data_IF_409442316015
#
_entry.id   IF_409442316015
#
_cell.length_a   1.000
_cell.length_b   1.000
_cell.length_c   1.000
_cell.angle_alpha   90.00
_cell.angle_beta   90.00
_cell.angle_gamma   90.00
#
_symmetry.space_group_name_H-M   'P 1'
#
loop_
_entity.id
_entity.type
_entity.pdbx_description
1 polymer ?
#
# COMPACT_ATOMS: atom_id res chain seq x y z
N UNK A 1 36.88 14.15 -63.77
CA UNK A 1 37.48 15.67 -63.26
C UNK A 1 37.20 15.47 -61.76
N UNK A 2 38.54 15.04 -61.49
CA UNK A 2 39.59 16.22 -60.39
C UNK A 2 38.87 16.87 -59.43
N UNK A 3 38.63 17.24 -58.09
CA UNK A 3 39.47 17.42 -57.11
C UNK A 3 40.03 18.59 -56.90
N UNK A 4 40.59 19.03 -55.05
CA UNK A 4 40.69 20.11 -54.71
C UNK A 4 40.05 21.22 -54.00
N UNK A 5 40.21 21.52 -53.07
CA UNK A 5 41.24 21.52 -52.03
C UNK A 5 40.41 22.56 -50.91
N UNK A 6 40.13 21.70 -49.54
CA UNK A 6 41.49 22.40 -47.97
C UNK A 6 42.15 23.21 -47.79
N UNK A 7 42.43 23.53 -46.90
CA UNK A 7 43.36 24.35 -45.77
C UNK A 7 43.10 25.85 -45.64
N UNK A 8 43.13 26.52 -44.64
CA UNK A 8 43.74 26.38 -42.94
C UNK A 8 43.57 27.38 -42.04
N UNK A 9 43.41 27.48 -40.30
CA UNK A 9 44.38 28.32 -39.86
C UNK A 9 43.70 29.80 -39.30
N UNK A 10 43.78 29.83 -37.81
CA UNK A 10 44.66 30.24 -36.81
C UNK A 10 44.99 31.94 -37.20
N UNK A 11 44.47 32.61 -36.14
CA UNK A 11 45.77 33.23 -35.92
C UNK A 11 44.77 34.31 -34.52
N UNK A 12 45.08 33.40 -33.25
CA UNK A 12 45.03 34.37 -32.09
C UNK A 12 45.95 35.31 -31.52
N UNK A 13 46.10 36.40 -31.03
CA UNK A 13 46.89 37.95 -30.84
C UNK A 13 46.51 38.08 -29.55
N UNK A 14 47.50 37.87 -28.76
CA UNK A 14 47.85 38.45 -27.67
C UNK A 14 48.42 39.83 -27.61
N UNK A 15 48.01 40.74 -26.91
CA UNK A 15 48.54 42.11 -26.78
C UNK A 15 48.77 42.72 -25.27
N UNK A 16 49.66 42.68 -24.78
CA UNK A 16 49.74 43.16 -23.22
C UNK A 16 50.37 44.82 -23.52
N UNK A 17 50.07 45.47 -23.33
CA UNK A 17 50.49 47.16 -23.57
C UNK A 17 50.46 47.20 -21.52
N UNK A 18 51.11 47.81 -20.41
CA UNK A 18 51.12 48.09 -19.19
C UNK A 18 52.35 49.03 -19.31
N UNK A 19 51.04 50.68 -18.75
CA UNK A 19 52.36 51.58 -17.94
C UNK A 19 51.45 52.45 -17.69
N UNK A 20 51.35 52.77 -16.25
CA UNK A 20 51.01 53.93 -15.38
C UNK A 20 50.25 55.12 -15.94
N UNK A 21 49.27 56.04 -14.85
CA UNK A 21 49.07 57.17 -14.77
C UNK A 21 48.30 57.57 -13.63
N UNK A 22 48.91 58.05 -12.59
CA UNK A 22 47.81 58.54 -11.51
C UNK A 22 47.30 59.50 -12.16
N UNK A 23 45.54 59.77 -11.60
CA UNK A 23 45.12 61.30 -10.64
C UNK A 23 43.43 60.92 -10.50
N UNK A 24 43.55 61.64 -9.75
CA UNK A 24 42.12 61.33 -8.65
C UNK A 24 40.44 62.12 -9.27
N UNK A 25 39.29 61.16 -9.35
CA UNK A 25 37.62 61.63 -8.94
C UNK A 25 37.51 62.36 -10.16
N UNK A 26 36.30 61.75 -10.66
CA UNK A 26 34.59 62.04 -10.25
C UNK A 26 33.58 61.06 -10.90
N UNK A 27 32.68 60.65 -10.60
CA UNK A 27 31.71 59.91 -11.20
C UNK A 27 31.32 59.36 -12.27
N UNK A 28 31.15 58.32 -13.07
CA UNK A 28 30.21 57.81 -13.73
C UNK A 28 29.96 56.88 -13.87
N UNK A 29 28.37 56.61 -13.20
CA UNK A 29 27.33 55.06 -13.30
C UNK A 29 27.60 54.76 -14.84
N UNK A 30 28.31 53.90 -15.04
CA UNK A 30 28.09 52.81 -16.28
C UNK A 30 27.62 51.91 -15.97
N UNK A 31 26.04 51.32 -16.23
CA UNK A 31 25.50 50.57 -16.19
C UNK A 31 26.29 49.30 -16.58
N UNK A 32 26.29 48.48 -15.44
CA UNK A 32 26.45 47.15 -15.23
C UNK A 32 24.95 46.74 -16.47
N UNK A 33 25.20 46.32 -17.73
CA UNK A 33 24.44 45.37 -18.04
C UNK A 33 24.55 44.70 -17.50
N UNK A 34 23.46 43.60 -16.39
CA UNK A 34 23.21 42.67 -16.08
C UNK A 34 22.52 42.03 -17.02
N UNK A 35 23.24 41.13 -17.89
CA UNK A 35 22.36 40.84 -19.15
C UNK A 35 21.69 39.78 -17.95
N UNK A 36 20.01 39.93 -17.68
CA UNK A 36 18.91 39.06 -17.54
C UNK A 36 18.73 38.17 -18.75
N UNK A 37 19.89 36.93 -18.57
CA UNK A 37 19.49 35.95 -19.65
C UNK A 37 18.44 34.95 -18.57
N UNK A 38 16.97 35.57 -19.10
CA UNK A 38 15.93 34.91 -18.58
C UNK A 38 16.32 33.58 -19.36
N UNK A 39 16.75 32.69 -18.35
CA UNK A 39 16.62 31.35 -18.35
C UNK A 39 15.58 30.67 -18.56
N UNK A 40 15.38 30.50 -20.05
CA UNK A 40 14.63 29.65 -20.78
C UNK A 40 14.54 28.64 -19.86
N UNK A 41 13.42 27.85 -20.14
CA UNK A 41 12.81 26.49 -19.46
C UNK A 41 13.51 25.61 -20.08
N UNK A 42 14.25 24.63 -19.44
CA UNK A 42 15.09 23.50 -20.14
C UNK A 42 13.86 22.49 -20.56
N UNK A 43 14.35 22.04 -21.91
CA UNK A 43 12.80 21.28 -22.14
C UNK A 43 12.81 19.97 -21.52
N UNK A 44 11.81 19.68 -20.93
CA UNK A 44 11.65 18.40 -20.23
C UNK A 44 11.09 17.07 -20.75
N UNK A 45 11.99 16.22 -20.70
CA UNK A 45 11.88 14.90 -20.95
C UNK A 45 10.85 13.88 -20.67
N UNK A 46 10.06 13.32 -21.01
CA UNK A 46 9.14 12.08 -20.27
C UNK A 46 9.94 11.90 -18.37
N UNK A 47 11.04 10.80 -18.69
CA UNK A 47 11.65 10.71 -17.62
C UNK A 47 12.03 11.63 -16.49
N UNK A 48 12.41 13.30 -17.08
CA UNK A 48 12.10 14.04 -15.91
C UNK A 48 10.74 14.50 -15.66
N UNK A 49 9.59 14.65 -16.40
CA UNK A 49 8.15 15.32 -15.99
C UNK A 49 8.17 13.83 -14.59
N UNK A 50 8.25 12.55 -15.14
CA UNK A 50 8.29 11.41 -13.62
C UNK A 50 8.55 11.97 -12.84
N UNK A 51 9.82 12.65 -12.38
CA UNK A 51 10.74 13.02 -12.01
C UNK A 51 10.32 14.31 -11.00
N UNK A 52 9.86 15.28 -11.59
CA UNK A 52 9.25 16.64 -11.24
C UNK A 52 8.33 15.98 -10.75
N UNK A 53 7.32 15.91 -10.91
CA UNK A 53 6.03 15.34 -10.08
C UNK A 53 5.85 14.76 -8.93
N UNK A 54 7.03 13.69 -9.32
CA UNK A 54 6.93 12.75 -7.55
C UNK A 54 7.55 13.28 -6.54
N UNK A 55 8.80 14.14 -7.06
CA UNK A 55 9.35 15.12 -6.17
C UNK A 55 8.61 15.95 -5.74
N UNK A 56 7.84 16.61 -6.56
CA UNK A 56 7.41 18.17 -6.24
C UNK A 56 6.13 18.15 -5.02
N UNK A 57 5.48 16.69 -5.34
CA UNK A 57 4.60 16.19 -4.11
C UNK A 57 4.75 15.96 -2.91
N UNK A 58 6.21 15.07 -3.09
CA UNK A 58 6.98 14.52 -1.49
C UNK A 58 7.75 15.91 -1.19
N UNK A 59 8.26 16.87 -2.05
CA UNK A 59 8.85 17.72 -0.99
C UNK A 59 7.56 18.63 -0.30
N UNK A 60 6.59 18.89 -1.11
CA UNK A 60 5.04 19.67 -0.37
C UNK A 60 4.84 18.94 0.89
N UNK A 61 4.42 17.82 0.92
CA UNK A 61 4.51 16.77 1.87
C UNK A 61 5.09 16.74 2.82
N UNK A 62 6.37 16.42 2.91
CA UNK A 62 7.41 16.64 3.92
C UNK A 62 7.40 17.71 4.50
N UNK A 63 7.51 18.95 3.84
CA UNK A 63 7.33 20.62 4.67
C UNK A 63 6.36 20.41 5.04
N UNK A 64 4.95 19.91 4.95
CA UNK A 64 4.16 20.07 5.96
C UNK A 64 4.36 18.73 7.14
N UNK A 65 4.30 17.75 6.78
CA UNK A 65 5.31 16.96 7.97
C UNK A 65 6.29 17.57 9.51
N UNK A 66 7.36 18.36 8.41
CA UNK A 66 8.37 18.87 9.31
C UNK A 66 7.43 20.05 10.18
N UNK A 67 6.77 20.93 8.89
CA UNK A 67 5.85 21.96 10.12
C UNK A 67 5.41 21.42 10.91
N UNK A 68 4.25 20.61 10.84
CA UNK A 68 3.85 19.96 12.16
C UNK A 68 4.54 19.56 12.97
N UNK A 69 5.46 18.86 13.31
CA UNK A 69 6.73 18.44 14.42
C UNK A 69 7.29 19.99 14.85
N UNK A 70 7.78 20.85 13.91
CA UNK A 70 8.37 21.95 14.59
C UNK A 70 7.26 22.70 15.64
N UNK A 71 6.24 22.95 15.06
CA UNK A 71 5.11 23.56 15.64
C UNK A 71 4.38 23.10 16.35
N UNK A 72 4.57 21.96 16.98
CA UNK A 72 3.48 20.84 17.54
C UNK A 72 2.03 21.06 17.10
N UNK A 73 1.75 20.82 15.67
CA UNK A 73 0.63 20.95 15.38
C UNK A 73 -0.21 19.97 15.77
N UNK A 74 -1.00 19.42 15.66
CA UNK A 74 -2.27 18.45 16.52
C UNK A 74 -3.89 18.91 16.64
N UNK A 75 -4.73 17.88 17.34
CA UNK A 75 -6.08 18.52 16.99
C UNK A 75 -6.32 19.96 17.62
N UNK A 76 -5.78 19.68 18.69
CA UNK A 76 -5.72 21.31 20.18
C UNK A 76 -5.08 22.19 19.49
N UNK A 77 -4.42 22.35 18.34
CA UNK A 77 -3.29 23.09 17.71
C UNK A 77 -2.93 23.04 16.21
N UNK A 78 -4.33 23.48 15.62
CA UNK A 78 -4.03 23.44 14.08
C UNK A 78 -3.32 23.69 13.55
N UNK A 79 -2.49 23.93 12.36
CA UNK A 79 -1.65 24.31 11.38
C UNK A 79 -2.24 25.75 10.79
N UNK A 80 -1.14 26.75 10.92
CA UNK A 80 -1.34 28.49 10.52
C UNK A 80 -1.40 28.70 9.09
N UNK A 81 -1.59 29.44 8.26
CA UNK A 81 -1.42 29.74 7.03
C UNK A 81 -0.06 30.53 7.07
N UNK A 82 0.15 31.53 7.94
CA UNK A 82 1.41 32.07 7.88
C UNK A 82 2.30 31.15 8.30
N UNK A 83 3.16 30.19 9.04
CA UNK A 83 3.87 29.29 8.89
C UNK A 83 3.95 28.44 7.67
N UNK A 84 2.57 27.85 7.32
CA UNK A 84 2.60 26.87 5.89
C UNK A 84 3.39 27.89 4.80
N UNK A 85 2.66 28.73 4.79
CA UNK A 85 3.31 30.16 3.81
C UNK A 85 5.12 30.12 3.96
N UNK A 86 5.55 30.01 4.75
CA UNK A 86 6.86 29.78 4.87
C UNK A 86 7.35 28.86 4.95
N UNK A 87 7.23 27.54 5.03
CA UNK A 87 7.39 26.09 4.70
C UNK A 87 7.24 25.72 3.17
N UNK A 88 6.14 26.09 2.33
CA UNK A 88 6.12 25.92 1.04
C UNK A 88 7.32 26.82 0.33
N UNK A 89 7.81 27.87 0.20
CA UNK A 89 8.24 28.72 -0.02
C UNK A 89 9.36 28.01 -0.90
N UNK A 90 9.39 28.66 -2.20
CA UNK A 90 10.69 27.65 -3.00
C UNK A 90 10.25 26.40 -3.59
N UNK A 91 8.75 26.11 -3.45
CA UNK A 91 8.13 24.60 -3.84
C UNK A 91 7.05 24.82 -4.63
N UNK A 92 6.41 25.98 -4.41
CA UNK A 92 5.27 26.61 -4.58
C UNK A 92 5.19 27.59 -5.42
N UNK A 93 4.46 28.08 -6.41
CA UNK A 93 4.27 29.64 -7.21
C UNK A 93 3.48 30.16 -6.24
N UNK A 94 3.58 31.33 -6.05
CA UNK A 94 2.48 32.69 -5.41
C UNK A 94 0.86 32.22 -5.95
N UNK A 95 0.81 31.31 -6.77
CA UNK A 95 -0.56 31.67 -7.38
C UNK A 95 -1.27 29.91 -6.50
N UNK A 96 -0.22 29.00 -6.42
CA UNK A 96 -0.58 28.15 -5.51
C UNK A 96 -1.06 28.85 -4.02
N UNK A 97 0.42 29.16 -3.47
CA UNK A 97 0.25 30.00 -2.46
C UNK A 97 -1.52 31.01 -2.06
N UNK A 98 -1.80 31.60 -3.07
CA UNK A 98 -3.08 32.06 -2.87
C UNK A 98 -4.08 31.30 -3.33
N UNK A 99 -4.50 30.53 -3.94
CA UNK A 99 -5.57 29.37 -4.56
C UNK A 99 -5.30 28.23 -4.00
N UNK A 100 -4.74 27.27 -3.55
CA UNK A 100 -4.56 26.06 -3.32
C UNK A 100 -4.06 25.80 -1.87
N UNK A 101 -2.83 26.62 -1.18
CA UNK A 101 -2.79 26.57 0.01
C UNK A 101 -3.68 26.52 1.29
N UNK A 102 -4.99 27.53 1.28
CA UNK A 102 -5.58 27.39 1.96
C UNK A 102 -6.69 26.07 2.35
N UNK A 103 -6.91 25.74 1.50
CA UNK A 103 -7.64 24.64 0.96
C UNK A 103 -7.04 23.47 1.27
N UNK A 104 -5.82 23.40 0.69
CA UNK A 104 -4.58 22.24 1.48
C UNK A 104 -4.34 21.94 2.61
N UNK A 105 -4.36 23.21 3.37
CA UNK A 105 -3.96 23.64 5.03
C UNK A 105 -5.41 23.17 5.94
N UNK A 106 -6.69 23.55 5.20
CA UNK A 106 -7.81 23.03 5.57
C UNK A 106 -7.92 21.43 5.70
N UNK A 107 -7.26 21.00 5.10
CA UNK A 107 -7.82 19.51 4.36
C UNK A 107 -6.67 18.64 5.10
N UNK A 108 -5.70 19.13 5.06
CA UNK A 108 -4.24 18.85 6.18
C UNK A 108 -5.06 18.47 7.84
N UNK A 109 -5.22 19.68 8.25
CA UNK A 109 -6.18 20.19 9.38
C UNK A 109 -6.87 18.96 9.85
N UNK A 110 -7.95 18.73 9.12
CA UNK A 110 -8.58 17.68 9.15
C UNK A 110 -8.27 16.20 8.70
N UNK A 111 -7.28 16.21 8.21
CA UNK A 111 -7.05 14.74 8.07
C UNK A 111 -6.05 14.09 9.28
N UNK A 112 -6.62 15.00 10.26
CA UNK A 112 -6.05 13.80 11.22
C UNK A 112 -7.37 13.60 12.10
N UNK A 113 -8.58 13.98 11.91
CA UNK A 113 -9.69 13.50 12.04
C UNK A 113 -10.46 12.27 11.59
N UNK A 114 -10.03 12.65 10.52
CA UNK A 114 -10.66 11.59 9.13
C UNK A 114 -9.37 10.91 8.35
N UNK A 115 -10.08 9.65 7.40
CA UNK A 115 -8.78 9.46 6.38
C UNK A 115 -8.60 10.01 5.24
N UNK A 116 -8.49 11.42 5.38
CA UNK A 116 -8.59 12.41 4.14
C UNK A 116 -7.08 12.54 3.94
N UNK A 117 -6.85 11.80 2.54
CA UNK A 117 -5.56 12.12 2.33
C UNK A 117 -5.21 13.73 1.64
N UNK A 118 -4.06 14.84 2.49
CA UNK A 118 -4.09 16.15 2.37
C UNK A 118 -3.32 16.20 1.11
N UNK A 119 -2.51 15.18 0.36
CA UNK A 119 -1.60 15.31 -0.74
C UNK A 119 -1.26 14.38 -1.81
N UNK A 120 -1.79 14.19 -2.55
CA UNK A 120 -1.52 13.27 -3.79
C UNK A 120 -0.18 12.50 -3.80
N UNK A 121 0.06 11.83 -2.88
CA UNK A 121 1.58 11.33 -2.45
C UNK A 121 1.66 10.17 -3.56
N UNK A 122 0.12 9.17 -3.33
CA UNK A 122 0.22 8.09 -4.37
C UNK A 122 -0.15 7.88 -5.99
N UNK A 123 0.23 8.89 -6.23
CA UNK A 123 0.42 8.98 -7.90
C UNK A 123 1.07 7.64 -8.56
N UNK A 124 0.57 7.32 -9.79
CA UNK A 124 1.94 6.29 -10.61
C UNK A 124 2.10 6.54 -11.97
N UNK A 125 3.21 8.06 -12.03
CA UNK A 125 3.50 8.38 -13.37
C UNK A 125 4.51 7.42 -14.09
N UNK A 126 4.69 6.08 -13.12
CA UNK A 126 4.97 4.84 -14.31
C UNK A 126 3.84 4.45 -14.94
N UNK A 127 3.04 4.32 -14.14
CA UNK A 127 1.70 3.59 -15.00
C UNK A 127 1.57 4.18 -16.31
N UNK A 128 0.79 5.62 -15.81
CA UNK A 128 0.51 6.64 -16.76
C UNK A 128 0.81 7.54 -16.90
N UNK A 129 1.60 8.38 -17.70
CA UNK A 129 2.05 9.48 -17.76
C UNK A 129 1.68 10.77 -19.57
N UNK A 130 0.88 11.52 -19.18
CA UNK A 130 1.11 12.69 -20.43
C UNK A 130 1.60 13.82 -20.02
N UNK A 131 2.42 14.59 -20.55
CA UNK A 131 2.84 16.28 -20.22
C UNK A 131 2.79 16.31 -21.95
N UNK A 132 2.83 18.17 -21.39
CA UNK A 132 2.95 19.22 -22.34
C UNK A 132 4.00 20.21 -21.82
N UNK A 133 4.53 20.58 -22.85
CA UNK A 133 5.56 21.98 -22.23
C UNK A 133 5.27 22.97 -23.17
N UNK A 134 4.73 24.03 -22.56
CA UNK A 134 4.92 25.17 -23.47
C UNK A 134 5.33 26.83 -23.06
N UNK A 135 6.78 26.71 -23.24
CA UNK A 135 8.00 27.79 -22.89
C UNK A 135 7.97 27.20 -21.20
N UNK A 136 7.54 28.32 -20.40
CA UNK A 136 7.53 28.42 -18.72
C UNK A 136 6.87 27.78 -17.87
N UNK A 137 5.92 27.34 -18.96
CA UNK A 137 4.23 26.25 -18.50
C UNK A 137 4.46 24.60 -18.73
N UNK A 138 4.81 23.76 -17.60
CA UNK A 138 4.91 22.07 -17.72
C UNK A 138 3.37 22.10 -17.39
N UNK A 139 2.60 21.05 -18.17
CA UNK A 139 1.54 20.63 -17.57
C UNK A 139 1.98 18.70 -17.77
N UNK A 140 1.33 17.83 -16.89
CA UNK A 140 1.66 16.84 -16.15
C UNK A 140 0.50 16.36 -15.81
N UNK A 141 -0.07 15.09 -16.65
CA UNK A 141 -1.14 14.30 -16.11
C UNK A 141 -0.75 13.02 -15.85
N UNK A 142 -1.16 12.03 -14.75
CA UNK A 142 -1.02 11.02 -14.04
C UNK A 142 -2.54 10.63 -13.43
N UNK A 143 -2.24 9.72 -13.06
CA UNK A 143 -3.24 8.98 -11.87
C UNK A 143 -2.73 8.53 -10.76
N UNK A 144 -3.84 8.44 -9.84
CA UNK A 144 -4.11 7.49 -8.59
C UNK A 144 -4.72 5.84 -8.60
N UNK A 145 -4.39 4.94 -8.50
CA UNK A 145 -5.23 3.84 -8.55
C UNK A 145 -5.83 3.39 -7.47
N UNK A 146 -7.20 2.45 -8.23
CA UNK A 146 -7.90 1.66 -7.24
C UNK A 146 -7.33 0.88 -6.25
N UNK A 147 -7.60 0.84 -4.91
CA UNK A 147 -7.16 -0.19 -4.23
C UNK A 147 -7.94 -0.37 -3.25
N UNK A 148 -7.48 -2.25 -3.03
CA UNK A 148 -8.56 -3.21 -2.07
C UNK A 148 -9.90 -2.41 -1.27
N UNK A 149 -9.28 -1.45 -0.70
CA UNK A 149 -9.93 -0.55 0.61
C UNK A 149 -11.53 -0.09 -0.14
N UNK A 150 -11.37 0.01 -1.29
CA UNK A 150 -12.74 0.70 -2.15
C UNK A 150 -12.55 1.91 -2.74
N UNK A 151 -11.42 2.40 -2.65
CA UNK A 151 -11.04 4.14 -3.36
C UNK A 151 -11.13 3.71 -4.95
N UNK A 152 -11.55 4.74 -5.52
CA UNK A 152 -11.30 4.82 -6.99
C UNK A 152 -10.59 5.18 -7.46
N UNK A 153 -10.30 4.54 -8.76
CA UNK A 153 -9.18 5.58 -9.58
C UNK A 153 -9.26 7.06 -9.18
N UNK A 154 -8.48 7.89 -9.54
CA UNK A 154 -8.85 9.27 -10.23
C UNK A 154 -7.89 9.64 -11.07
N UNK A 155 -7.73 10.44 -12.16
CA UNK A 155 -6.96 10.99 -13.00
C UNK A 155 -6.75 12.72 -12.77
N UNK A 156 -4.88 13.23 -12.13
CA UNK A 156 -4.40 13.82 -11.93
C UNK A 156 -3.91 14.96 -12.85
N UNK A 157 -3.85 16.01 -12.92
CA UNK A 157 -3.30 17.00 -13.99
C UNK A 157 -2.80 17.94 -12.50
N UNK A 158 -1.14 18.63 -12.84
CA UNK A 158 -0.35 18.95 -12.20
C UNK A 158 0.35 20.27 -13.09
N UNK A 159 0.41 21.11 -12.50
CA UNK A 159 0.67 22.41 -13.36
C UNK A 159 1.98 22.78 -12.76
N UNK A 160 3.43 23.21 -13.84
CA UNK A 160 3.92 23.93 -13.17
C UNK A 160 4.63 24.99 -13.48
N UNK A 161 5.04 25.90 -13.29
CA UNK A 161 6.15 27.29 -13.59
C UNK A 161 7.39 27.22 -13.45
N UNK A 162 7.93 27.61 -14.35
CA UNK A 162 9.49 27.50 -14.07
C UNK A 162 9.93 29.15 -14.23
N UNK A 163 10.61 29.09 -12.87
CA UNK A 163 11.06 30.20 -11.91
C UNK A 163 12.46 30.19 -11.46
N UNK A 164 13.14 31.46 -11.97
CA UNK A 164 14.63 31.26 -11.07
C UNK A 164 15.40 29.87 -10.83
N UNK A 165 15.42 29.29 -12.17
CA UNK A 165 16.09 28.15 -12.74
C UNK A 165 15.18 26.38 -12.21
N UNK A 166 14.39 26.96 -11.60
CA UNK A 166 13.41 25.57 -10.61
C UNK A 166 11.97 25.47 -11.35
N UNK A 167 11.04 24.30 -11.87
CA UNK A 167 10.09 24.05 -11.73
C UNK A 167 9.23 24.24 -10.67
N UNK A 168 8.38 24.80 -10.04
CA UNK A 168 7.77 25.58 -9.23
C UNK A 168 6.07 24.45 -9.65
N UNK A 169 5.31 24.34 -8.31
CA UNK A 169 4.08 23.89 -8.55
C UNK A 169 3.40 24.81 -8.33
N UNK A 170 2.51 25.29 -9.31
CA UNK A 170 1.45 26.15 -9.30
C UNK A 170 0.16 25.75 -9.28
N UNK A 171 -0.16 24.21 -9.42
CA UNK A 171 -1.10 23.64 -8.53
C UNK A 171 -1.66 22.50 -9.46
N UNK A 172 -2.58 21.76 -8.53
CA UNK A 172 -2.78 20.83 -9.26
C UNK A 172 -4.98 20.45 -9.17
N UNK A 173 -4.82 19.39 -9.68
CA UNK A 173 -6.79 19.08 -9.64
C UNK A 173 -6.69 17.23 -9.77
N UNK A 174 -7.85 17.09 -9.52
CA UNK A 174 -8.14 15.50 -9.25
C UNK A 174 -9.58 15.55 -9.86
N UNK A 175 -9.84 14.51 -10.90
CA UNK A 175 -11.43 14.12 -11.11
C UNK A 175 -11.29 12.65 -10.88
N UNK A 176 -12.57 11.82 -10.48
CA UNK A 176 -12.92 10.42 -11.32
C UNK A 176 -13.27 10.04 -12.06
N UNK A 177 -12.70 9.69 -13.39
CA UNK A 177 -13.11 8.83 -14.60
C UNK A 177 -14.30 7.87 -13.99
N UNK A 178 -15.71 8.09 -14.81
CA UNK A 178 -16.39 6.90 -14.81
C UNK A 178 -15.66 5.84 -15.68
N UNK A 179 -14.90 5.85 -16.69
CA UNK A 179 -14.16 4.98 -17.62
C UNK A 179 -12.99 5.31 -17.36
N UNK A 180 -11.85 4.82 -16.41
CA UNK A 180 -10.19 5.69 -16.81
C UNK A 180 -9.57 4.50 -18.16
N UNK A 181 -10.03 3.83 -18.78
CA UNK A 181 -9.97 3.30 -19.93
C UNK A 181 -8.14 2.94 -19.70
N UNK A 182 -7.77 2.27 -19.11
CA UNK A 182 -6.67 1.46 -18.28
C UNK A 182 -6.33 0.45 -20.15
N UNK A 183 -4.98 1.33 -20.71
CA UNK A 183 -4.79 -0.13 -21.56
C UNK A 183 -4.35 -1.37 -20.78
N UNK A 184 -4.16 -2.18 -21.65
CA UNK A 184 -3.41 -4.18 -21.64
C UNK A 184 -1.80 -3.45 -20.88
N UNK A 185 -1.29 -2.71 -21.55
CA UNK A 185 0.58 -1.57 -20.88
C UNK A 185 0.61 -1.56 -19.85
N UNK A 186 -0.46 -0.31 -19.21
CA UNK A 186 -0.73 0.31 -18.58
C UNK A 186 -1.30 -0.47 -17.02
N UNK A 187 -1.94 -2.01 -17.63
CA UNK A 187 -2.74 -3.12 -16.81
C UNK A 187 -1.39 -3.40 -16.05
N UNK A 188 -0.62 -4.08 -17.42
CA UNK A 188 0.69 -4.91 -16.60
C UNK A 188 1.83 -3.80 -15.64
N UNK A 189 1.80 -2.52 -16.10
CA UNK A 189 2.57 -1.63 -15.62
C UNK A 189 2.41 -1.51 -14.23
N UNK A 190 1.01 -1.47 -14.10
CA UNK A 190 0.52 -1.36 -12.14
C UNK A 190 0.85 -2.70 -11.99
N UNK A 191 0.58 -3.54 -12.13
CA UNK A 191 0.89 -5.10 -11.69
C UNK A 191 2.48 -5.01 -10.94
N UNK A 192 3.23 -4.39 -12.27
CA UNK A 192 4.81 -3.74 -11.75
C UNK A 192 5.10 -2.81 -10.37
N UNK A 193 3.95 -1.95 -10.58
CA UNK A 193 4.64 -1.02 -9.14
C UNK A 193 4.10 -1.82 -8.34
N UNK A 194 2.62 -2.34 -8.08
CA UNK A 194 2.29 -3.02 -7.11
C UNK A 194 3.24 -4.20 -6.88
N UNK A 195 4.41 -4.45 -7.10
CA UNK A 195 5.24 -5.63 -6.73
C UNK A 195 4.92 -7.35 -7.11
N UNK A 196 3.54 -7.10 -7.98
CA UNK A 196 3.89 -8.59 -8.33
C UNK A 196 4.62 -9.23 -9.77
N UNK A 197 5.36 -10.50 -9.58
CA UNK A 197 6.75 -10.86 -10.04
C UNK A 197 6.06 -12.16 -11.47
N UNK A 198 6.34 -11.74 -12.27
CA UNK A 198 7.06 -12.95 -12.76
C UNK A 198 5.55 -13.12 -14.03
N UNK A 199 4.67 -11.80 -14.10
CA UNK A 199 3.38 -11.86 -14.67
C UNK A 199 3.68 -11.42 -16.30
N UNK A 200 2.36 -12.94 -16.90
CA UNK A 200 2.55 -12.63 -18.44
C UNK A 200 0.76 -12.79 -18.64
N UNK A 201 0.66 -11.45 -19.72
CA UNK A 201 -0.75 -11.88 -20.06
C UNK A 201 -0.75 -13.14 -20.97
N UNK A 202 -2.65 -13.06 -20.70
CA UNK A 202 -3.19 -14.51 -21.01
C UNK A 202 -3.92 -13.85 -22.17
N UNK A 203 -5.21 -13.36 -21.72
CA UNK A 203 -6.03 -13.02 -22.35
C UNK A 203 -7.08 -11.39 -22.42
N UNK A 204 -7.97 -10.99 -23.28
CA UNK A 204 -8.60 -10.09 -22.18
C UNK A 204 -10.11 -10.58 -22.15
N UNK A 205 -10.79 -10.40 -21.23
CA UNK A 205 -12.29 -10.59 -21.21
C UNK A 205 -13.23 -9.42 -21.17
N UNK A 206 -14.32 -9.74 -21.67
CA UNK A 206 -15.31 -8.43 -22.06
C UNK A 206 -16.93 -8.79 -21.51
N UNK A 207 -16.59 -9.61 -20.26
CA UNK A 207 -18.03 -10.33 -19.67
C UNK A 207 -18.53 -9.20 -18.44
N UNK A 208 -18.68 -8.40 -19.05
CA UNK A 208 -18.94 -6.37 -18.28
C UNK A 208 -17.94 -5.74 -18.33
N UNK A 209 -17.85 -4.99 -17.38
CA UNK A 209 -16.45 -4.23 -17.71
C UNK A 209 -15.01 -4.81 -18.02
N UNK A 210 -14.27 -4.15 -19.59
CA UNK A 210 -12.97 -4.95 -19.89
C UNK A 210 -11.96 -5.37 -18.88
N UNK A 211 -11.76 -6.56 -18.76
CA UNK A 211 -10.35 -7.11 -17.66
C UNK A 211 -9.36 -7.13 -18.94
N UNK A 212 -7.96 -7.18 -18.23
CA UNK A 212 -6.96 -7.79 -18.47
C UNK A 212 -6.35 -9.07 -17.68
N UNK A 213 -6.54 -10.18 -17.97
CA UNK A 213 -5.81 -11.32 -17.36
C UNK A 213 -4.29 -11.89 -17.46
N UNK A 214 -3.90 -11.87 -16.39
CA UNK A 214 -2.62 -12.17 -16.58
C UNK A 214 -2.60 -13.28 -15.67
N UNK A 215 -1.42 -14.64 -15.89
CA UNK A 215 -0.80 -15.14 -14.97
C UNK A 215 0.23 -14.64 -14.05
N UNK A 216 0.28 -15.19 -12.91
CA UNK A 216 1.57 -14.84 -11.81
C UNK A 216 1.33 -16.28 -11.43
N UNK A 217 2.61 -16.13 -10.29
CA UNK A 217 3.36 -17.41 -9.84
C UNK A 217 2.71 -18.41 -8.67
N UNK A 218 1.51 -17.37 -8.42
CA UNK A 218 0.63 -18.24 -7.12
C UNK A 218 -0.95 -17.99 -7.48
N UNK A 219 -0.79 -17.81 -9.04
CA UNK A 219 -2.53 -17.71 -9.90
C UNK A 219 -2.94 -17.09 -10.95
N UNK A 220 -4.08 -16.96 -11.35
CA UNK A 220 -3.96 -16.04 -12.31
C UNK A 220 -5.31 -14.73 -11.20
N UNK A 221 -4.79 -13.64 -12.16
CA UNK A 221 -5.51 -12.13 -11.92
C UNK A 221 -5.89 -11.42 -13.03
N UNK A 222 -6.88 -10.50 -12.47
CA UNK A 222 -7.45 -9.59 -13.61
C UNK A 222 -7.39 -8.26 -13.00
N UNK A 223 -6.87 -7.48 -14.06
CA UNK A 223 -7.05 -5.84 -13.63
C UNK A 223 -8.51 -5.61 -14.47
N UNK A 224 -9.11 -4.90 -14.02
CA UNK A 224 -10.33 -3.79 -14.39
C UNK A 224 -10.29 -2.94 -14.86
N UNK A 225 -10.36 -2.42 -16.98
CA UNK A 225 -9.82 -1.37 -17.16
C UNK A 225 -10.20 -0.28 -17.13
N UNK A 226 -11.77 -0.41 -16.56
CA UNK A 226 -12.34 0.66 -15.84
C UNK A 226 -12.12 1.69 -14.94
N UNK A 227 -11.66 0.43 -13.87
CA UNK A 227 -11.50 0.74 -12.17
C UNK A 227 -9.92 0.66 -12.28
N UNK A 228 -9.18 0.32 -12.47
CA UNK A 228 -7.70 -0.51 -12.32
C UNK A 228 -7.91 -1.44 -11.14
N UNK A 229 -8.97 -1.51 -10.41
CA UNK A 229 -9.10 -2.63 -9.93
C UNK A 229 -8.48 -4.30 -9.92
N UNK A 230 -7.37 -4.78 -8.85
CA UNK A 230 -6.80 -6.06 -9.03
C UNK A 230 -7.83 -7.25 -8.19
N UNK A 231 -8.16 -8.36 -8.84
CA UNK A 231 -9.02 -9.27 -8.12
C UNK A 231 -8.17 -11.03 -8.54
N UNK A 232 -7.93 -11.45 -7.71
CA UNK A 232 -8.23 -13.17 -7.64
C UNK A 232 -8.76 -13.48 -8.69
N UNK A 233 -8.63 -14.13 -9.41
CA UNK A 233 -9.66 -15.05 -10.63
C UNK A 233 -9.87 -16.58 -9.87
N UNK A 234 -10.93 -16.60 -8.86
CA UNK A 234 -11.16 -18.32 -8.39
C UNK A 234 -11.23 -19.72 -9.18
N UNK A 235 -11.00 -20.92 -8.47
CA UNK A 235 -10.74 -22.13 -9.61
C UNK A 235 -11.88 -22.62 -10.31
N UNK A 236 -12.54 -21.80 -11.01
CA UNK A 236 -13.21 -22.08 -12.44
C UNK A 236 -12.71 -21.60 -13.67
N UNK A 237 -11.60 -20.94 -13.73
CA UNK A 237 -11.06 -20.56 -15.03
C UNK A 237 -9.72 -21.04 -15.01
N UNK A 238 -9.12 -22.25 -14.20
CA UNK A 238 -7.92 -22.77 -14.04
C UNK A 238 -7.96 -23.91 -15.47
N UNK A 239 -9.09 -24.58 -15.33
CA UNK A 239 -9.69 -25.18 -16.73
C UNK A 239 -9.68 -24.96 -18.16
N UNK A 240 -9.83 -23.35 -17.71
CA UNK A 240 -9.62 -23.07 -19.67
C UNK A 240 -7.94 -22.20 -20.27
N UNK A 241 -7.93 -22.44 -19.25
CA UNK A 241 -6.29 -21.56 -19.82
C UNK A 241 -5.37 -23.07 -19.72
N UNK A 242 -5.48 -23.79 -19.13
CA UNK A 242 -4.72 -24.98 -19.39
C UNK A 242 -4.70 -25.66 -20.57
N UNK A 243 -6.48 -25.77 -21.40
CA UNK A 243 -6.63 -26.43 -22.44
C UNK A 243 -5.84 -25.26 -23.41
N UNK A 244 -5.90 -24.38 -23.37
CA UNK A 244 -5.49 -23.45 -24.61
C UNK A 244 -3.90 -23.94 -25.05
N UNK A 245 -2.77 -24.33 -23.95
CA UNK A 245 -1.78 -24.63 -24.22
C UNK A 245 -1.69 -26.27 -25.06
N UNK A 246 -2.61 -26.84 -24.47
CA UNK A 246 -2.76 -28.52 -25.27
C UNK A 246 -3.40 -28.54 -26.05
N UNK A 247 -3.40 -27.51 -26.96
CA UNK A 247 -3.91 -28.19 -28.29
C UNK A 247 -3.15 -27.77 -29.82
N UNK A 248 -1.33 -26.74 -29.09
CA UNK A 248 -0.81 -26.49 -30.26
C UNK A 248 0.95 -28.02 -29.93
N UNK A 249 0.39 -29.18 -28.89
CA UNK A 249 1.52 -29.87 -29.04
C UNK A 249 0.87 -31.56 -28.52
N UNK A 250 0.10 -31.61 -29.79
CA UNK A 250 -0.05 -32.80 -29.99
C UNK A 250 -0.67 -33.72 -31.49
N UNK A 251 0.64 -33.16 -32.38
CA UNK A 251 0.67 -33.83 -33.74
C UNK A 251 1.88 -35.01 -33.12
N UNK A 252 1.58 -36.22 -32.49
CA UNK A 252 2.08 -37.35 -32.80
C UNK A 252 1.74 -38.64 -31.85
N UNK A 253 1.47 -39.88 -32.66
CA UNK A 253 1.75 -41.05 -32.39
C UNK A 253 0.42 -41.76 -31.32
N UNK A 254 -1.00 -42.34 -31.66
CA UNK A 254 -1.31 -43.58 -32.17
C UNK A 254 -0.65 -44.79 -30.72
N UNK A 255 -1.44 -44.98 -30.38
CA UNK A 255 -1.30 -46.71 -29.84
C UNK A 255 -1.62 -47.45 -28.65
N UNK A 256 -3.56 -47.74 -28.81
CA UNK A 256 -3.80 -49.25 -27.99
C UNK A 256 -2.71 -49.32 -26.31
N UNK A 257 -3.92 -50.02 -25.68
CA UNK A 257 -5.64 -50.82 -25.38
C UNK A 257 -5.14 -51.13 -24.34
N UNK A 258 -6.92 -51.13 -23.73
CA UNK A 258 -7.49 -52.03 -22.96
C UNK A 258 -7.55 -52.25 -21.49
N UNK A 259 -8.04 -52.40 -20.41
CA UNK A 259 -8.53 -53.16 -19.40
C UNK A 259 -8.06 -52.59 -18.31
N UNK A 260 -9.53 -52.01 -17.39
CA UNK A 260 -10.27 -52.84 -16.15
C UNK A 260 -10.05 -53.03 -14.82
N UNK A 261 -10.46 -53.12 -14.16
CA UNK A 261 -10.91 -53.66 -12.53
C UNK A 261 -9.79 -53.96 -11.78
N UNK A 262 -9.75 -54.36 -10.33
CA UNK A 262 -10.79 -54.05 -9.69
C UNK A 262 -10.02 -54.14 -7.81
N UNK A 263 -10.47 -53.00 -7.08
CA UNK A 263 -10.55 -53.30 -5.43
C UNK A 263 -10.30 -55.12 -4.81
N UNK A 264 -9.68 -54.77 -3.13
CA UNK A 264 -10.46 -55.55 -2.41
C UNK A 264 -9.29 -55.21 -1.18
N UNK A 265 -10.42 -54.94 -0.47
CA UNK A 265 -9.98 -54.83 1.30
C UNK A 265 -9.83 -55.88 2.11
N UNK A 266 -9.11 -55.57 3.47
CA UNK A 266 -9.36 -56.52 5.03
C UNK A 266 -8.11 -56.52 5.99
N UNK A 267 -8.30 -55.51 6.38
CA UNK A 267 -8.69 -55.64 8.66
C UNK A 267 -7.68 -57.06 8.76
N UNK A 268 -7.19 -57.03 10.55
CA UNK A 268 -7.33 -56.26 11.47
C UNK A 268 -6.76 -56.74 12.57
N UNK A 269 -5.88 -56.03 13.33
CA UNK A 269 -5.69 -56.12 14.76
C UNK A 269 -4.80 -56.47 15.53
N UNK A 270 -4.52 -56.37 16.92
CA UNK A 270 -4.36 -55.55 17.72
C UNK A 270 -3.44 -55.44 19.10
N UNK A 271 -3.34 -53.91 19.89
CA UNK A 271 -2.57 -54.11 20.70
C UNK A 271 -3.21 -52.88 22.48
N UNK A 272 -3.30 -53.00 23.62
CA UNK A 272 -3.67 -52.41 23.99
C UNK A 272 -3.07 -51.43 24.75
N UNK A 273 -3.29 -50.10 24.48
CA UNK A 273 -2.81 -49.10 25.16
C UNK A 273 -3.26 -47.23 24.94
N UNK A 274 -3.81 -46.81 25.72
CA UNK A 274 -4.31 -45.64 25.58
C UNK A 274 -5.78 -45.33 25.51
N UNK A 275 -6.23 -45.47 26.07
CA UNK A 275 -7.29 -44.66 26.65
C UNK A 275 -7.67 -42.53 26.88
N UNK A 276 -6.37 -42.60 27.11
CA UNK A 276 -5.85 -41.28 27.78
C UNK A 276 -5.55 -40.56 26.45
N UNK A 277 -4.31 -40.89 25.80
CA UNK A 277 -4.00 -40.39 24.58
C UNK A 277 -5.13 -40.04 24.00
N UNK A 278 -5.95 -40.71 23.64
CA UNK A 278 -7.23 -40.62 22.65
C UNK A 278 -8.49 -39.45 23.05
N UNK A 279 -8.26 -38.86 24.19
CA UNK A 279 -9.04 -37.89 25.24
C UNK A 279 -8.18 -36.44 24.61
N UNK A 280 -7.21 -36.42 24.64
CA UNK A 280 -6.15 -35.72 24.45
C UNK A 280 -6.23 -34.89 23.28
N UNK A 281 -6.19 -36.11 22.46
CA UNK A 281 -6.11 -36.37 20.57
C UNK A 281 -7.55 -36.09 20.12
N UNK A 282 -8.50 -36.36 20.86
CA UNK A 282 -9.94 -35.58 20.70
C UNK A 282 -10.03 -34.15 20.55
N UNK A 283 -9.45 -33.98 21.65
CA UNK A 283 -10.13 -32.28 22.38
C UNK A 283 -9.08 -31.06 21.21
N UNK A 284 -7.89 -31.69 21.38
CA UNK A 284 -7.35 -31.32 19.83
C UNK A 284 -7.89 -30.71 18.88
N UNK A 285 -8.51 -32.21 18.39
CA UNK A 285 -9.19 -32.13 16.77
C UNK A 285 -10.34 -31.13 17.39
N UNK A 286 -10.95 -30.97 18.37
CA UNK A 286 -12.21 -30.29 18.59
C UNK A 286 -11.63 -28.72 18.59
N UNK A 287 -10.62 -27.99 19.05
CA UNK A 287 -9.77 -26.85 18.82
C UNK A 287 -9.68 -26.23 17.34
N UNK A 288 -8.71 -27.57 17.15
CA UNK A 288 -8.69 -27.25 15.20
C UNK A 288 -9.81 -26.97 14.34
N UNK A 289 -10.99 -27.85 14.61
CA UNK A 289 -12.68 -27.56 14.58
C UNK A 289 -13.13 -26.19 14.37
N UNK A 290 -12.95 -25.98 16.08
CA UNK A 290 -13.15 -24.35 16.32
C UNK A 290 -12.85 -23.55 15.56
N UNK A 291 -11.40 -23.39 15.05
CA UNK A 291 -10.63 -22.28 14.65
C UNK A 291 -11.76 -22.46 12.87
N UNK A 292 -11.95 -23.64 12.65
CA UNK A 292 -12.41 -23.43 11.12
C UNK A 292 -14.51 -22.79 11.33
N UNK A 293 -14.75 -22.50 12.82
CA UNK A 293 -16.30 -21.95 13.21
C UNK A 293 -15.82 -20.32 13.34
N UNK A 294 -14.58 -19.80 13.69
CA UNK A 294 -14.25 -18.55 13.54
C UNK A 294 -14.88 -17.45 12.63
N UNK A 295 -15.41 -16.83 13.25
CA UNK A 295 -15.81 -15.68 11.74
C UNK A 295 -14.50 -14.86 11.35
N UNK A 296 -15.21 -14.66 10.21
CA UNK A 296 -13.41 -13.81 9.64
C UNK A 296 -14.28 -13.02 7.94
N UNK A 297 -15.07 -12.11 8.64
CA UNK A 297 -15.87 -11.39 7.80
C UNK A 297 -15.14 -10.31 7.38
N UNK A 298 -15.31 -9.27 6.57
CA UNK A 298 -15.28 -8.47 5.93
C UNK A 298 -16.12 -6.76 6.26
N UNK A 299 -16.35 -6.94 7.97
CA UNK A 299 -16.89 -5.87 8.52
C UNK A 299 -16.38 -4.54 8.04
N UNK A 300 -17.24 -3.56 7.84
CA UNK A 300 -17.15 -2.23 7.50
C UNK A 300 -17.11 -1.19 8.73
N UNK A 301 -18.22 -1.51 10.42
CA UNK A 301 -17.65 -0.76 11.17
C UNK A 301 -16.91 -1.50 12.01
N UNK A 302 -16.36 -0.47 12.90
CA UNK A 302 -15.75 -0.93 14.40
C UNK A 302 -16.12 -1.79 15.29
N UNK A 303 -17.86 -1.37 15.58
CA UNK A 303 -18.38 -2.40 16.01
C UNK A 303 -18.88 -3.43 15.62
N UNK A 304 -18.72 -3.31 14.47
CA UNK A 304 -19.29 -5.08 13.93
C UNK A 304 -17.97 -5.62 13.86
N UNK A 305 -16.45 -5.65 13.69
CA UNK A 305 -15.36 -5.77 14.27
C UNK A 305 -15.51 -6.21 15.77
N UNK A 306 -15.62 -5.19 16.66
CA UNK A 306 -15.66 -6.15 17.75
C UNK A 306 -16.69 -7.13 18.12
N UNK A 307 -18.18 -6.66 17.63
CA UNK A 307 -18.91 -8.00 17.44
C UNK A 307 -18.61 -9.15 17.50
N UNK A 308 -17.50 -8.81 15.63
CA UNK A 308 -17.11 -10.20 15.43
C UNK A 308 -16.04 -11.10 16.35
N UNK A 309 -15.16 -10.44 16.93
CA UNK A 309 -13.83 -11.07 17.56
C UNK A 309 -14.78 -11.11 18.97
N UNK A 310 -15.66 -10.56 19.39
CA UNK A 310 -16.77 -10.89 20.68
C UNK A 310 -17.26 -12.36 20.43
N UNK A 311 -18.09 -12.80 19.14
CA UNK A 311 -18.98 -13.95 19.03
C UNK A 311 -17.86 -14.72 18.76
N UNK A 312 -16.02 -14.54 18.30
CA UNK A 312 -15.18 -15.74 18.15
C UNK A 312 -14.63 -16.10 19.69
N UNK A 313 -14.48 -14.83 20.68
CA UNK A 313 -14.26 -14.83 22.05
C UNK A 313 -14.96 -15.64 22.77
N UNK A 314 -16.93 -15.88 22.51
CA UNK A 314 -17.41 -16.74 23.18
C UNK A 314 -17.21 -17.67 22.92
N UNK A 315 -16.97 -18.47 21.46
CA UNK A 315 -16.56 -19.66 21.38
C UNK A 315 -15.67 -20.67 22.02
N UNK A 316 -14.66 -19.66 21.98
CA UNK A 316 -13.37 -20.01 22.83
C UNK A 316 -13.62 -20.05 24.21
N UNK A 317 -14.26 -18.98 24.83
CA UNK A 317 -14.42 -18.98 26.30
C UNK A 317 -15.36 -20.28 26.64
N UNK A 318 -16.69 -20.93 25.95
CA UNK A 318 -17.20 -22.00 26.05
C UNK A 318 -16.61 -23.03 25.77
N UNK A 319 -15.48 -23.10 25.42
CA UNK A 319 -14.26 -24.19 24.76
C UNK A 319 -13.47 -24.66 26.04
N UNK A 320 -13.07 -23.09 26.98
CA UNK A 320 -12.48 -23.15 27.42
C UNK A 320 -12.64 -23.62 28.88
N UNK A 321 -14.21 -23.36 29.13
CA UNK A 321 -15.00 -23.64 30.23
C UNK A 321 -14.94 -25.20 30.60
N UNK A 322 -15.22 -26.21 28.88
CA UNK A 322 -15.37 -27.47 28.99
C UNK A 322 -14.11 -28.34 29.22
N UNK A 323 -12.75 -28.01 28.98
CA UNK A 323 -11.95 -27.93 29.01
C UNK A 323 -11.73 -28.17 30.76
N UNK A 324 -11.27 -26.91 31.14
CA UNK A 324 -11.28 -26.73 32.71
C UNK A 324 -12.13 -27.76 33.64
N UNK A 325 -13.42 -27.88 32.91
CA UNK A 325 -14.33 -28.58 34.04
C UNK A 325 -14.07 -29.93 33.56
N UNK A 326 -13.79 -30.46 32.47
CA UNK A 326 -13.22 -32.42 32.20
C UNK A 326 -11.91 -32.46 33.19
N UNK A 327 -10.52 -31.04 33.13
CA UNK A 327 -9.68 -31.55 33.95
C UNK A 327 -9.86 -31.55 35.57
N UNK A 328 -11.04 -30.97 35.95
CA UNK A 328 -11.71 -30.90 37.67
C UNK A 328 -12.07 -32.57 37.52
N UNK A 329 -12.40 -33.07 36.90
CA UNK A 329 -13.08 -34.30 37.05
C UNK A 329 -12.31 -35.54 36.71
N UNK A 330 -10.91 -34.99 36.01
CA UNK A 330 -9.81 -36.36 35.97
C UNK A 330 -9.29 -36.01 36.02
N UNK A 331 -8.50 -34.96 36.88
CA UNK A 331 -7.11 -35.05 37.49
C UNK A 331 -7.11 -34.94 39.32
N UNK A 332 -6.41 -35.72 39.93
CA UNK A 332 -6.23 -35.56 41.49
C UNK A 332 -6.64 -34.23 41.79
N UNK A 333 -7.28 -34.21 43.22
CA UNK A 333 -7.19 -32.99 43.85
C UNK A 333 -6.63 -32.00 44.08
N UNK A 334 -5.06 -32.17 44.18
CA UNK A 334 -3.64 -31.48 44.31
C UNK A 334 -3.44 -31.12 43.54
N UNK A 335 -3.59 -31.81 42.20
CA UNK A 335 -3.07 -31.33 40.43
C UNK A 335 -4.32 -29.93 40.54
N UNK A 336 -5.31 -30.82 40.40
CA UNK A 336 -6.51 -29.18 40.12
C UNK A 336 -6.23 -28.50 41.04
N UNK A 337 -5.98 -28.30 42.30
CA UNK A 337 -5.79 -27.68 43.10
C UNK A 337 -4.81 -26.41 42.35
N UNK A 338 -3.59 -26.92 42.21
CA UNK A 338 -2.65 -26.32 41.68
C UNK A 338 -3.24 -25.60 40.39
N UNK A 339 -3.75 -26.12 39.25
CA UNK A 339 -3.88 -25.45 38.22
C UNK A 339 -5.06 -24.68 38.50
N UNK A 340 -6.34 -24.76 39.69
CA UNK A 340 -6.92 -23.77 39.93
C UNK A 340 -6.48 -22.37 40.02
N UNK A 341 -4.66 -22.64 41.02
CA UNK A 341 -4.26 -21.00 41.41
C UNK A 341 -4.05 -20.64 40.12
N UNK A 342 -3.59 -21.55 38.78
CA UNK A 342 -2.73 -20.66 37.93
C UNK A 342 -3.82 -20.27 37.06
N UNK A 343 -5.30 -20.53 36.88
CA UNK A 343 -6.23 -20.19 36.25
C UNK A 343 -6.60 -19.10 36.48
N UNK A 344 -6.57 -18.72 38.23
CA UNK A 344 -6.74 -17.71 38.71
C UNK A 344 -6.19 -16.50 38.42
N UNK A 345 -4.87 -16.70 38.35
CA UNK A 345 -3.89 -16.22 38.20
C UNK A 345 -4.09 -15.09 36.46
N UNK A 346 -4.06 -16.33 35.70
CA UNK A 346 -4.33 -16.26 34.37
C UNK A 346 -5.21 -15.04 33.96
N UNK A 347 -6.74 -15.65 34.78
CA UNK A 347 -7.86 -14.38 34.44
C UNK A 347 -7.79 -13.37 34.85
N UNK A 348 -6.56 -12.76 36.22
CA UNK A 348 -6.36 -11.86 36.16
C UNK A 348 -5.14 -10.37 35.73
N UNK A 349 -4.77 -11.84 34.85
CA UNK A 349 -3.91 -11.09 34.04
C UNK A 349 -4.34 -10.64 32.73
N UNK A 350 -5.18 -11.50 31.73
CA UNK A 350 -6.44 -11.24 30.69
C UNK A 350 -6.81 -10.03 30.99
N UNK A 351 -7.47 -9.95 32.46
CA UNK A 351 -8.53 -8.59 32.90
C UNK A 351 -7.52 -7.19 32.81
N UNK A 352 -6.46 -7.64 33.53
CA UNK A 352 -5.13 -6.25 33.56
C UNK A 352 -4.93 -5.74 31.97
N UNK A 353 -4.85 -6.91 31.18
CA UNK A 353 -4.25 -6.33 30.03
C UNK A 353 -5.43 -5.97 29.18
N UNK A 354 -6.15 -6.50 29.04
CA UNK A 354 -7.65 -5.95 28.16
C UNK A 354 -7.87 -5.02 28.78
N UNK A 355 -8.15 -4.33 30.32
CA UNK A 355 -9.02 -3.01 31.01
C UNK A 355 -7.48 -1.95 30.55
N UNK A 356 -6.29 -2.23 30.25
CA UNK A 356 -4.55 -1.68 30.07
C UNK A 356 -5.28 -0.89 28.34
N UNK A 357 -5.35 -1.96 27.98
CA UNK A 357 -5.90 -1.60 26.40
C UNK A 357 -7.22 -0.75 26.44
N UNK A 358 -8.35 -1.22 26.95
CA UNK A 358 -9.37 -0.56 26.55
C UNK A 358 -9.51 0.82 27.57
N UNK A 359 -8.27 1.14 28.31
CA UNK A 359 -8.27 2.62 28.71
C UNK A 359 -7.81 3.82 27.96
N UNK A 360 -6.59 2.83 27.14
CA UNK A 360 -5.79 3.64 26.28
C UNK A 360 -6.52 5.16 25.70
N UNK A 361 -6.61 6.32 25.97
CA UNK A 361 -6.44 7.63 25.53
C UNK A 361 -6.50 7.72 24.12
N UNK A 362 -5.00 7.27 23.94
CA UNK A 362 -4.41 7.70 23.14
C UNK A 362 -4.63 7.15 21.21
N UNK A 363 -5.35 5.70 21.57
CA UNK A 363 -5.45 4.83 20.48
C UNK A 363 -7.22 4.48 20.18
N UNK A 364 -7.48 6.07 20.25
CA UNK A 364 -9.12 6.26 19.01
C UNK A 364 -9.59 5.06 20.01
N UNK A 365 -10.80 4.88 18.63
CA UNK A 365 -11.46 3.57 18.38
C UNK A 365 -10.82 2.33 18.62
N UNK A 366 -9.45 1.89 18.02
CA UNK A 366 -8.78 1.16 17.75
C UNK A 366 -8.24 0.06 18.80
N UNK A 367 -8.35 0.93 20.23
CA UNK A 367 -8.60 0.25 21.40
C UNK A 367 -9.71 -0.41 21.83
N UNK A 368 -10.67 -0.32 21.05
CA UNK A 368 -12.22 -1.66 21.81
C UNK A 368 -11.62 -2.75 20.68
N UNK A 369 -11.27 -2.54 19.28
CA UNK A 369 -10.63 -3.72 18.48
C UNK A 369 -9.65 -4.73 19.42
N UNK A 370 -8.42 -3.61 19.63
CA UNK A 370 -7.12 -4.65 20.33
C UNK A 370 -7.58 -4.86 21.54
N UNK A 371 -8.68 -4.80 22.57
CA UNK A 371 -9.07 -5.00 23.71
C UNK A 371 -10.09 -6.06 23.85
N UNK A 372 -10.78 -6.00 22.34
CA UNK A 372 -11.00 -7.52 22.05
C UNK A 372 -10.72 -8.36 21.31
N UNK A 373 -9.50 -8.21 20.68
CA UNK A 373 -8.62 -9.00 20.20
C UNK A 373 -7.61 -9.73 20.84
N UNK A 374 -7.33 -9.07 21.41
CA UNK A 374 -6.38 -10.18 22.86
C UNK A 374 -7.14 -10.63 24.08
N UNK A 375 -8.26 -10.23 24.62
CA UNK A 375 -9.01 -10.96 25.31
C UNK A 375 -9.09 -12.47 24.44
N UNK A 376 -9.67 -11.99 22.88
CA UNK A 376 -9.80 -13.44 22.34
C UNK A 376 -8.92 -14.47 22.01
N UNK A 377 -7.29 -13.87 21.70
CA UNK A 377 -5.75 -14.85 21.67
C UNK A 377 -6.08 -15.01 22.66
N UNK A 378 -5.72 -14.72 23.80
CA UNK A 378 -5.62 -15.00 25.06
C UNK A 378 -5.84 -16.24 25.43
N UNK A 379 -7.41 -16.09 24.92
CA UNK A 379 -8.45 -16.92 25.73
C UNK A 379 -8.22 -18.77 24.86
N UNK A 380 -8.45 -18.24 23.58
CA UNK A 380 -7.53 -19.54 22.45
C UNK A 380 -6.42 -19.41 22.86
N UNK A 381 -5.29 -19.19 23.00
CA UNK A 381 -3.76 -20.08 23.51
C UNK A 381 -4.32 -20.71 25.14
N UNK A 382 -4.70 -19.97 26.26
CA UNK A 382 -5.18 -20.97 27.16
C UNK A 382 -6.07 -22.16 27.00
N UNK A 383 -6.49 -22.08 26.26
CA UNK A 383 -7.39 -23.42 25.79
C UNK A 383 -6.50 -24.68 24.81
N UNK A 384 -5.30 -24.25 24.50
CA UNK A 384 -4.14 -25.00 24.20
C UNK A 384 -3.44 -25.24 25.06
N UNK A 385 -2.76 -24.55 25.74
CA UNK A 385 -2.22 -24.89 26.64
C UNK A 385 -2.24 -25.88 28.11
N UNK A 386 -4.04 -25.64 28.88
CA UNK A 386 -4.80 -26.67 29.45
C UNK A 386 -5.09 -28.02 28.81
N UNK A 387 -4.97 -28.45 27.30
CA UNK A 387 -5.10 -29.26 26.61
C UNK A 387 -3.50 -29.97 26.44
N UNK A 388 -3.00 -29.35 26.15
CA UNK A 388 -1.14 -29.99 25.96
C UNK A 388 -0.75 -29.86 27.16
N UNK A 389 -0.76 -28.98 28.25
CA UNK A 389 0.02 -29.37 29.60
C UNK A 389 -0.41 -30.24 30.74
N UNK A 390 -2.35 -30.17 30.80
CA UNK A 390 -2.65 -31.31 31.88
C UNK A 390 -3.73 -32.64 31.22
N UNK A 391 -4.03 -32.72 30.04
CA UNK A 391 -4.57 -33.68 29.20
C UNK A 391 -3.60 -34.60 29.57
N UNK A 392 -3.61 -36.05 29.55
CA UNK A 392 -2.99 -37.45 29.65
C UNK A 392 -3.47 -38.49 28.28
#
# INVERSE_FOLDING_TARGET
MKKLNKVMSFCLVASMFVVTGCEKSNNNAQLSEKIEQLDEAPEVTEKEAKKIVRKSVDEIANSFSEMEKENGWSRNNPGDLGTAKKGVKGLVSDKFVEKQLPGLLDTFNRSRETDMLPFPIHIEPDVRITYSQKNDVLKIETLTLANDMGNEAETWEFIFVYTDGKWLMDGWSSNTPADLKLTKEEANELLRVQGFKNVSFVREENSGNKKYIFKESNGVIAVDAQTSVITKVEDKEQEKVTKQDSIQEKETAKGNDSSMYTSSKEEKQPQKESSSVLGKTKVLNELAALENQEKHTNVVSTNDIVNEIEGNYQLWDNKLNEIYSTLKSTMSADAFQSLKTKQVAWVKEKESRVQAIATDENNGTMRYIEAADEKYKMTKERCYELVNGYMN
#
